data_IF_365257931313
#
_entry.id   IF_365257931313
#
_cell.length_a   1.000
_cell.length_b   1.000
_cell.length_c   1.000
_cell.angle_alpha   90.00
_cell.angle_beta   90.00
_cell.angle_gamma   90.00
#
_symmetry.space_group_name_H-M   'P 1'
#
loop_
_entity.id
_entity.type
_entity.pdbx_description
1 polymer ?
#
# COMPACT_ATOMS: atom_id res chain seq x y z
N UNK A 1 -2.85 -12.46 14.74
CA UNK A 1 -3.22 -12.87 12.99
C UNK A 1 -4.26 -12.18 12.36
N UNK A 2 -3.94 -11.25 11.81
CA UNK A 2 -4.68 -10.24 11.41
C UNK A 2 -5.39 -10.51 10.11
N UNK A 3 -6.83 -10.60 10.18
CA UNK A 3 -7.51 -12.01 8.93
C UNK A 3 -8.74 -10.97 9.03
N UNK A 4 -9.37 -10.54 7.97
CA UNK A 4 -10.64 -10.15 8.30
C UNK A 4 -11.53 -10.44 6.73
N UNK A 5 -12.92 -10.39 7.14
CA UNK A 5 -13.38 -10.82 5.94
C UNK A 5 -14.60 -10.08 5.44
N UNK A 6 -14.40 -9.68 4.20
CA UNK A 6 -15.47 -8.38 3.67
C UNK A 6 -16.86 -9.12 2.65
N UNK A 7 -17.65 -8.66 2.73
CA UNK A 7 -19.06 -8.67 1.85
C UNK A 7 -18.82 -8.46 0.55
N UNK A 8 -17.87 -6.96 0.25
CA UNK A 8 -17.91 -6.64 -1.33
C UNK A 8 -16.51 -5.98 -1.37
N UNK A 9 -16.01 -5.60 -2.63
CA UNK A 9 -14.79 -5.23 -2.59
C UNK A 9 -14.92 -3.20 -2.19
N UNK A 10 -16.21 -3.13 -2.35
CA UNK A 10 -16.49 -1.22 -1.59
C UNK A 10 -16.00 -1.21 0.04
N UNK A 11 -16.31 -2.14 0.51
CA UNK A 11 -16.28 -2.52 2.14
C UNK A 11 -14.52 -2.20 2.19
N UNK A 12 -13.71 -2.92 0.90
CA UNK A 12 -12.26 -2.95 1.31
C UNK A 12 -11.74 -1.80 0.95
N UNK A 13 -12.53 -0.90 -0.21
CA UNK A 13 -11.62 0.21 -0.15
C UNK A 13 -12.25 1.49 0.47
N UNK A 14 -12.95 1.02 1.46
CA UNK A 14 -13.35 2.08 2.15
C UNK A 14 -12.60 1.94 3.52
N UNK A 15 -12.28 0.75 4.22
CA UNK A 15 -11.17 0.55 4.84
C UNK A 15 -9.57 1.20 4.57
N UNK A 16 -9.46 0.89 3.34
CA UNK A 16 -7.97 1.23 2.61
C UNK A 16 -8.19 2.38 2.93
N UNK A 17 -9.47 3.99 2.23
CA UNK A 17 -9.16 4.87 2.24
C UNK A 17 -9.18 5.32 3.53
N UNK A 18 -9.87 4.98 4.19
CA UNK A 18 -9.79 5.61 5.93
C UNK A 18 -8.68 5.20 6.58
N UNK A 19 -7.80 4.41 6.09
CA UNK A 19 -6.37 4.03 6.61
C UNK A 19 -5.35 4.22 5.94
N UNK A 20 -5.60 5.14 4.88
CA UNK A 20 -4.88 5.42 3.53
C UNK A 20 -3.07 6.12 3.89
N UNK A 21 -3.14 6.30 5.27
CA UNK A 21 -1.86 6.99 5.92
C UNK A 21 -0.84 6.21 6.72
N UNK A 22 -2.03 4.87 6.82
CA UNK A 22 -1.32 3.92 7.79
C UNK A 22 -0.48 2.60 6.95
N UNK A 23 -0.83 2.70 6.12
CA UNK A 23 -1.11 1.87 5.06
C UNK A 23 0.39 1.97 4.29
N UNK A 24 1.17 1.65 4.53
CA UNK A 24 2.84 1.56 3.23
C UNK A 24 2.34 1.02 2.36
N UNK A 25 1.50 -0.25 1.91
CA UNK A 25 2.10 -0.98 0.95
C UNK A 25 0.10 -1.54 0.15
N UNK A 26 -0.12 -1.90 -0.76
CA UNK A 26 -1.36 -2.60 -1.11
C UNK A 26 -0.96 -3.71 -1.86
N UNK A 27 -0.80 -4.66 -1.90
CA UNK A 27 -0.70 -6.14 -3.01
C UNK A 27 -2.00 -6.45 -3.35
N UNK A 28 -2.53 -7.05 -4.37
CA UNK A 28 -3.89 -6.46 -4.68
C UNK A 28 -3.52 -7.45 -6.61
N UNK A 29 -4.43 -8.18 -7.15
CA UNK A 29 -4.49 -8.79 -8.49
C UNK A 29 -4.70 -7.53 -9.46
N UNK A 30 -4.75 -7.16 -10.34
CA UNK A 30 -4.75 -5.95 -11.71
C UNK A 30 -6.26 -6.11 -11.34
N UNK A 31 -7.20 -6.92 -11.72
CA UNK A 31 -8.41 -7.03 -12.17
C UNK A 31 -9.42 -6.07 -10.84
N UNK A 32 -9.06 -6.38 -9.78
CA UNK A 32 -8.93 -5.29 -8.53
C UNK A 32 -9.58 -3.95 -8.75
N UNK A 33 -8.74 -3.31 -9.76
CA UNK A 33 -8.13 -1.77 -9.97
C UNK A 33 -8.28 -1.29 -8.38
N UNK A 34 -7.21 -1.84 -7.70
CA UNK A 34 -6.96 -1.20 -6.73
C UNK A 34 -5.30 -0.26 -7.02
N UNK A 35 -5.02 0.60 -6.13
CA UNK A 35 -3.73 1.16 -6.14
C UNK A 35 -3.11 0.45 -5.45
N UNK A 36 -2.32 -0.72 -6.22
CA UNK A 36 -1.77 -1.86 -5.54
C UNK A 36 0.05 -2.33 -6.55
N UNK A 37 0.11 -2.84 -5.62
CA UNK A 37 1.40 -3.76 -6.55
C UNK A 37 1.29 -5.06 -6.39
N UNK A 38 1.84 -5.54 -7.70
CA UNK A 38 1.74 -7.01 -7.93
C UNK A 38 1.79 -8.36 -6.89
N UNK A 39 1.43 -9.25 -6.80
CA UNK A 39 2.43 -10.39 -5.89
C UNK A 39 3.54 -10.41 -6.69
N UNK A 40 4.34 -10.89 -5.26
CA UNK A 40 5.82 -10.85 -5.59
C UNK A 40 6.81 -9.70 -5.33
N UNK A 41 5.62 -8.41 -5.97
CA UNK A 41 6.76 -7.51 -6.22
C UNK A 41 6.63 -6.27 -4.86
N UNK A 42 6.49 -6.65 -4.06
CA UNK A 42 6.25 -6.59 -2.65
C UNK A 42 7.28 -6.70 -1.76
N UNK A 43 8.27 -7.84 -2.31
CA UNK A 43 9.59 -8.23 -1.85
C UNK A 43 10.71 -7.58 -2.17
N UNK A 44 10.82 -7.14 -3.70
CA UNK A 44 11.79 -6.18 -3.89
C UNK A 44 11.15 -4.45 -4.00
N UNK A 45 11.09 -4.02 -2.54
CA UNK A 45 10.64 -2.68 -3.49
C UNK A 45 11.17 -1.55 -3.65
N UNK A 46 10.75 -1.13 -4.85
CA UNK A 46 11.46 0.54 -5.01
C UNK A 46 11.82 1.43 -3.91
N UNK A 47 13.10 2.45 -4.56
CA UNK A 47 12.94 3.40 -3.29
C UNK A 47 11.68 4.34 -3.19
N UNK A 48 11.25 4.58 -4.40
CA UNK A 48 9.74 5.47 -3.91
C UNK A 48 8.63 4.81 -3.56
N UNK A 49 8.98 3.32 -3.14
CA UNK A 49 8.07 2.34 -3.01
C UNK A 49 7.80 2.68 -0.94
N UNK A 50 8.67 3.21 -0.48
CA UNK A 50 9.08 3.37 1.08
C UNK A 50 8.35 4.31 1.69
N UNK A 51 8.12 5.48 0.63
CA UNK A 51 8.09 7.36 0.73
C UNK A 51 6.38 7.47 0.49
N UNK A 52 5.97 7.89 1.30
CA UNK A 52 4.19 7.70 1.79
C UNK A 52 4.52 9.34 0.95
N UNK A 53 4.46 9.62 -0.16
CA UNK A 53 4.71 10.92 -1.31
C UNK A 53 6.19 11.89 -0.01
N UNK A 54 6.68 11.34 0.48
CA UNK A 54 7.81 11.88 1.23
C UNK A 54 9.20 11.73 0.18
N UNK A 55 9.54 12.63 0.10
CA UNK A 55 10.86 13.08 -0.44
C UNK A 55 11.98 12.15 0.25
N UNK A 56 12.07 11.04 -0.40
CA UNK A 56 13.12 9.77 0.22
C UNK A 56 14.21 10.32 0.60
N UNK A 57 15.23 11.25 -0.85
CA UNK A 57 16.57 11.69 -0.70
C UNK A 57 16.44 12.27 0.77
N UNK A 58 15.50 13.27 0.70
CA UNK A 58 15.47 14.64 1.82
C UNK A 58 15.41 13.88 3.17
N UNK A 59 14.49 12.67 3.17
CA UNK A 59 14.22 11.88 4.64
C UNK A 59 16.17 11.24 4.78
N UNK A 60 16.59 10.79 4.37
CA UNK A 60 18.02 10.34 4.12
C UNK A 60 19.03 11.06 4.44
N UNK A 61 18.32 12.62 4.19
CA UNK A 61 19.79 13.71 4.20
C UNK A 61 19.66 14.27 5.80
N UNK A 62 18.52 14.06 6.57
CA UNK A 62 18.69 14.38 7.55
C UNK A 62 19.00 13.53 8.57
N UNK A 63 19.78 12.56 8.43
CA UNK A 63 20.77 11.53 9.02
C UNK A 63 22.02 11.34 9.30
#
# INVERSE_FOLDING_TARGET
MNFSRYQDLDEVKNFLSENKYEIQCIVAKPELNLDAVNFGDAQHPKLNTYADNIDTMKFLEMV
#
